data_IF_736077232541
#
_entry.id   IF_736077232541
#
_cell.length_a   1.000
_cell.length_b   1.000
_cell.length_c   1.000
_cell.angle_alpha   90.00
_cell.angle_beta   90.00
_cell.angle_gamma   90.00
#
_symmetry.space_group_name_H-M   'P 1'
#
loop_
_entity.id
_entity.type
_entity.pdbx_description
1 polymer ?
#
# COMPACT_ATOMS: atom_id res chain seq x y z
N UNK A 1 36.28 0.80 15.88
CA UNK A 1 37.37 0.63 17.12
C UNK A 1 38.54 0.06 16.12
N UNK A 2 39.88 0.80 16.36
CA UNK A 2 40.75 0.55 15.43
C UNK A 2 41.35 -0.82 15.56
N UNK A 3 41.64 -1.44 14.50
CA UNK A 3 42.36 -3.26 14.73
C UNK A 3 43.44 -2.81 14.13
N UNK A 4 43.98 -2.22 13.66
CA UNK A 4 45.62 -1.65 12.96
C UNK A 4 46.14 -2.04 13.77
N UNK A 5 47.07 -3.17 13.34
CA UNK A 5 48.06 -4.20 13.92
C UNK A 5 47.86 -5.56 14.78
N UNK A 6 46.59 -6.01 14.82
CA UNK A 6 45.83 -7.25 15.14
C UNK A 6 45.77 -8.24 13.44
N UNK A 7 46.69 -9.49 13.94
CA UNK A 7 46.64 -10.28 13.36
C UNK A 7 45.32 -11.16 13.09
N UNK A 8 44.41 -10.08 11.80
CA UNK A 8 43.48 -10.84 11.74
C UNK A 8 43.12 -11.75 9.90
N UNK A 9 42.50 -13.02 10.64
CA UNK A 9 42.41 -13.88 9.99
C UNK A 9 41.25 -13.66 9.06
N UNK A 10 41.90 -13.67 7.52
CA UNK A 10 40.92 -13.28 5.91
C UNK A 10 40.20 -14.23 5.28
N UNK A 11 38.93 -13.48 4.94
CA UNK A 11 37.96 -14.38 4.28
C UNK A 11 37.69 -14.39 2.89
N UNK A 12 37.73 -14.79 1.95
CA UNK A 12 37.88 -14.39 0.27
C UNK A 12 36.29 -14.05 0.11
N UNK A 13 36.26 -13.42 -0.36
CA UNK A 13 35.11 -12.05 -0.99
C UNK A 13 35.25 -11.94 -2.53
N UNK A 14 34.48 -12.37 -3.10
CA UNK A 14 34.44 -12.67 -4.51
C UNK A 14 34.53 -11.08 -4.90
N UNK A 15 33.06 -10.71 -4.44
CA UNK A 15 32.58 -8.99 -4.87
C UNK A 15 33.12 -8.31 -3.91
N UNK A 16 33.68 -7.16 -3.56
CA UNK A 16 33.50 -6.60 -2.41
C UNK A 16 33.43 -4.96 -2.98
N UNK A 17 32.96 -3.91 -2.41
CA UNK A 17 32.87 -3.22 -2.42
C UNK A 17 33.14 -2.10 -1.14
N UNK A 18 33.83 -1.05 -1.48
CA UNK A 18 34.55 -0.20 -0.30
C UNK A 18 34.48 1.15 -0.96
N UNK A 19 33.63 2.39 -0.11
CA UNK A 19 34.18 3.34 -0.62
C UNK A 19 35.00 4.17 -0.16
N UNK A 20 35.64 4.93 -0.75
CA UNK A 20 36.71 6.02 -0.67
C UNK A 20 36.08 7.08 0.28
N UNK A 21 37.10 7.40 1.44
CA UNK A 21 36.44 8.32 2.50
C UNK A 21 35.88 9.70 1.89
N UNK A 22 36.78 10.08 1.16
CA UNK A 22 36.62 10.93 -0.01
C UNK A 22 35.38 11.90 -0.55
N UNK A 23 34.79 10.99 -0.22
CA UNK A 23 33.25 10.87 -1.09
C UNK A 23 32.40 10.26 -0.19
N UNK A 24 31.96 10.52 1.19
CA UNK A 24 31.48 10.66 2.36
C UNK A 24 30.49 11.58 2.86
N UNK A 25 29.13 11.56 1.57
CA UNK A 25 27.72 11.57 2.23
C UNK A 25 26.84 10.67 2.32
N UNK A 26 27.34 9.38 2.21
CA UNK A 26 27.00 7.69 1.60
C UNK A 26 27.19 7.01 2.92
N UNK A 27 26.09 6.28 2.81
CA UNK A 27 24.66 5.37 4.15
C UNK A 27 25.84 5.63 5.43
N UNK A 28 25.33 5.40 6.52
CA UNK A 28 26.12 4.86 7.99
C UNK A 28 26.19 3.32 7.97
N UNK A 29 26.05 2.48 6.99
CA UNK A 29 26.43 1.46 6.55
C UNK A 29 27.53 1.36 5.81
N UNK A 30 28.34 2.23 5.11
CA UNK A 30 29.01 1.56 4.13
C UNK A 30 30.58 1.47 4.75
N UNK A 31 31.30 0.87 4.56
CA UNK A 31 32.54 0.54 4.23
C UNK A 31 33.68 1.14 4.14
N UNK A 32 33.92 1.98 4.71
CA UNK A 32 35.34 2.86 4.54
C UNK A 32 36.32 2.46 4.66
N UNK A 33 37.07 3.00 3.58
CA UNK A 33 39.03 2.85 3.59
C UNK A 33 40.20 3.96 3.51
N UNK A 34 41.08 3.99 4.28
CA UNK A 34 41.78 5.34 4.51
C UNK A 34 43.42 4.84 3.33
N UNK A 35 42.66 3.93 2.75
CA UNK A 35 44.07 2.82 2.34
C UNK A 35 43.72 2.32 1.03
N UNK A 36 44.59 1.44 0.06
CA UNK A 36 44.32 0.75 -0.91
C UNK A 36 43.55 -0.28 -1.10
N UNK A 37 42.68 -0.27 -1.75
CA UNK A 37 41.66 -1.62 -1.61
C UNK A 37 42.19 -2.91 -1.72
N UNK A 38 42.29 -3.62 -0.63
CA UNK A 38 43.17 -4.62 -0.21
C UNK A 38 42.01 -5.13 0.31
N UNK A 39 41.99 -7.01 0.09
CA UNK A 39 40.92 -7.77 0.53
C UNK A 39 41.46 -8.35 1.84
N UNK A 40 42.62 -7.42 2.72
CA UNK A 40 42.90 -7.71 3.95
C UNK A 40 42.12 -6.29 4.75
N UNK A 41 42.16 -5.31 3.93
CA UNK A 41 42.24 -3.89 4.55
C UNK A 41 40.50 -4.00 4.17
N UNK A 42 39.51 -4.46 3.54
CA UNK A 42 38.03 -5.04 3.62
C UNK A 42 37.60 -5.93 5.19
N UNK A 43 38.47 -6.92 5.10
CA UNK A 43 38.01 -7.60 6.42
C UNK A 43 38.20 -7.38 7.83
N UNK A 44 39.25 -6.23 7.54
CA UNK A 44 39.63 -5.04 8.81
C UNK A 44 38.65 -4.46 8.92
N UNK A 45 38.14 -3.14 8.48
CA UNK A 45 37.30 -2.41 8.35
C UNK A 45 35.35 -2.97 8.21
N UNK A 46 35.26 -4.33 7.94
CA UNK A 46 33.76 -4.95 7.90
C UNK A 46 33.98 -5.37 9.48
N UNK A 47 34.70 -5.76 10.03
CA UNK A 47 35.21 -6.08 11.67
C UNK A 47 35.09 -4.92 12.58
N UNK A 48 35.71 -3.56 11.99
CA UNK A 48 35.69 -2.81 12.68
C UNK A 48 34.38 -1.72 12.49
N UNK A 49 33.49 -1.99 11.58
CA UNK A 49 32.18 -1.53 11.33
C UNK A 49 31.19 -2.12 12.74
N UNK A 50 31.56 -3.49 12.07
CA UNK A 50 30.94 -4.51 12.96
C UNK A 50 30.65 -3.86 14.55
N UNK A 51 31.85 -4.03 15.47
CA UNK A 51 32.70 -3.21 16.41
C UNK A 51 31.75 -1.76 16.77
N UNK A 52 31.66 -1.12 15.69
CA UNK A 52 31.42 0.85 16.37
C UNK A 52 29.41 0.75 15.96
N UNK A 53 29.13 -0.28 14.98
CA UNK A 53 27.71 0.02 14.79
C UNK A 53 26.76 -0.35 15.77
N UNK A 54 25.68 0.21 16.73
CA UNK A 54 25.11 0.21 17.71
C UNK A 54 24.66 -1.43 17.15
N UNK A 55 24.23 -1.87 18.33
CA UNK A 55 23.83 -3.46 18.03
C UNK A 55 23.00 -3.72 18.01
N UNK A 56 21.88 -2.63 17.98
CA UNK A 56 20.08 -2.55 17.50
C UNK A 56 20.47 -2.36 15.90
N UNK A 57 21.20 -1.42 15.40
CA UNK A 57 21.69 -1.90 14.10
C UNK A 57 22.32 -2.85 13.42
N UNK A 58 22.43 -3.91 13.53
CA UNK A 58 23.60 -5.04 13.09
C UNK A 58 22.22 -5.73 11.78
N UNK A 59 21.09 -5.86 11.93
CA UNK A 59 20.27 -6.62 10.83
C UNK A 59 20.18 -5.73 9.84
N UNK A 60 20.21 -4.18 9.83
CA UNK A 60 19.64 -3.23 9.16
C UNK A 60 21.29 -3.19 8.46
N UNK A 61 22.32 -3.65 9.30
CA UNK A 61 23.78 -3.13 8.03
C UNK A 61 23.59 -4.44 7.49
N UNK A 62 23.99 -5.58 8.01
CA UNK A 62 23.57 -6.93 6.96
C UNK A 62 22.84 -7.43 6.08
N UNK A 63 21.62 -6.60 5.88
CA UNK A 63 21.00 -6.35 5.12
C UNK A 63 20.79 -5.44 3.86
N UNK A 64 21.71 -4.24 4.48
CA UNK A 64 22.73 -3.75 3.51
C UNK A 64 23.21 -4.10 2.42
N UNK A 65 24.22 -5.13 3.50
CA UNK A 65 25.64 -5.57 2.70
C UNK A 65 25.05 -6.60 1.45
N UNK A 66 24.14 -7.37 2.30
CA UNK A 66 23.42 -8.50 0.58
C UNK A 66 22.96 -7.55 0.37
N UNK A 67 22.03 -6.76 0.25
CA UNK A 67 21.88 -5.92 -1.23
C UNK A 67 22.72 -5.56 -1.97
N UNK A 68 23.86 -4.70 -1.91
CA UNK A 68 24.83 -4.33 -2.76
C UNK A 68 25.70 -5.46 -3.33
N UNK A 69 25.58 -6.54 -3.02
CA UNK A 69 26.34 -7.60 -3.78
C UNK A 69 25.68 -8.19 -4.45
N UNK A 70 25.88 -8.82 -5.63
CA UNK A 70 25.24 -9.65 -6.69
C UNK A 70 25.08 -11.01 -6.04
N UNK A 71 25.71 -11.47 -5.17
CA UNK A 71 25.02 -13.08 -4.47
C UNK A 71 25.10 -13.00 -2.91
N UNK A 72 24.17 -12.03 -2.55
CA UNK A 72 24.19 -12.39 -1.36
C UNK A 72 24.08 -13.10 -0.07
N UNK A 73 24.20 -14.64 -0.80
CA UNK A 73 24.40 -15.39 0.30
C UNK A 73 25.76 -16.20 0.19
N UNK A 74 26.37 -16.15 -1.13
CA UNK A 74 28.02 -16.24 -0.68
C UNK A 74 28.79 -14.83 -0.11
N UNK A 75 28.11 -14.30 -0.16
CA UNK A 75 28.61 -12.53 0.95
C UNK A 75 28.55 -13.27 2.09
N UNK A 76 27.21 -13.80 2.85
CA UNK A 76 26.86 -13.85 3.80
C UNK A 76 27.78 -15.05 4.42
N UNK A 77 28.04 -16.52 3.85
CA UNK A 77 29.04 -17.15 3.80
C UNK A 77 30.69 -16.32 3.97
N UNK A 78 30.88 -16.13 3.65
CA UNK A 78 32.13 -15.78 3.32
C UNK A 78 32.27 -14.61 4.75
N UNK A 79 31.02 -13.59 5.51
CA UNK A 79 30.98 -12.98 6.83
C UNK A 79 31.01 -13.76 8.06
N UNK A 80 30.41 -14.85 7.75
CA UNK A 80 30.46 -15.80 8.71
C UNK A 80 31.48 -16.32 8.97
N UNK A 81 32.55 -16.71 7.99
CA UNK A 81 33.68 -17.24 8.30
C UNK A 81 34.86 -16.58 8.39
N UNK A 82 34.13 -14.89 8.10
CA UNK A 82 35.42 -13.68 9.05
C UNK A 82 34.82 -13.69 10.33
N UNK A 83 33.26 -14.04 10.56
CA UNK A 83 33.58 -13.95 12.70
C UNK A 83 34.17 -15.12 13.05
N UNK A 84 34.16 -16.35 12.41
CA UNK A 84 34.42 -17.49 12.93
C UNK A 84 35.83 -17.74 13.32
N UNK A 85 36.32 -17.27 12.09
CA UNK A 85 38.15 -16.72 11.91
C UNK A 85 38.71 -15.85 12.92
N UNK A 86 38.17 -15.51 13.26
CA UNK A 86 38.13 -13.86 14.40
C UNK A 86 38.01 -14.17 15.45
N UNK A 87 37.24 -15.42 16.21
CA UNK A 87 36.41 -15.28 17.01
C UNK A 87 36.94 -15.34 18.42
N UNK A 88 37.85 -15.01 19.07
CA UNK A 88 39.10 -15.12 19.64
C UNK A 88 38.86 -13.03 20.28
N UNK A 89 39.06 -12.78 19.26
CA UNK A 89 38.52 -11.06 19.39
C UNK A 89 37.69 -10.82 19.60
N UNK A 90 36.50 -11.94 19.50
CA UNK A 90 35.65 -11.20 20.29
C UNK A 90 35.25 -11.45 21.89
N UNK A 91 36.09 -12.38 22.08
CA UNK A 91 36.00 -13.20 23.36
C UNK A 91 36.98 -11.86 24.23
N UNK A 92 38.34 -11.70 23.82
CA UNK A 92 38.81 -10.61 24.08
C UNK A 92 38.28 -9.21 24.29
N UNK A 93 37.72 -9.17 23.70
CA UNK A 93 36.87 -7.87 23.89
C UNK A 93 35.63 -8.04 24.57
N UNK A 94 35.12 -8.79 24.90
CA UNK A 94 34.04 -9.16 26.31
C UNK A 94 32.75 -8.90 24.67
N UNK A 95 32.80 -9.18 23.96
CA UNK A 95 31.92 -8.49 23.06
C UNK A 95 31.09 -9.98 22.34
N UNK A 96 30.30 -10.93 23.17
CA UNK A 96 30.52 -12.48 23.28
C UNK A 96 28.93 -12.04 22.60
N UNK A 97 27.99 -11.36 23.52
CA UNK A 97 26.56 -10.99 23.31
C UNK A 97 26.30 -10.18 21.69
N UNK A 98 26.74 -9.55 21.03
CA UNK A 98 27.42 -9.76 20.17
C UNK A 98 27.42 -10.23 19.00
N UNK A 99 28.67 -11.30 18.63
CA UNK A 99 28.80 -12.63 18.23
C UNK A 99 27.95 -13.38 18.35
N UNK A 100 27.39 -13.78 18.95
CA UNK A 100 26.22 -14.70 19.08
C UNK A 100 24.71 -14.21 18.59
N UNK A 101 24.63 -12.66 18.32
CA UNK A 101 23.48 -11.92 17.61
C UNK A 101 23.99 -11.84 16.11
N UNK A 102 25.34 -11.46 16.16
CA UNK A 102 25.53 -11.57 14.31
C UNK A 102 25.11 -13.11 13.63
N UNK A 103 25.60 -14.33 14.40
CA UNK A 103 25.55 -15.87 14.30
C UNK A 103 23.69 -15.87 14.16
N UNK A 104 23.35 -15.38 15.27
CA UNK A 104 21.59 -15.55 14.90
C UNK A 104 20.60 -14.51 13.37
N UNK A 105 21.70 -13.51 13.28
CA UNK A 105 20.86 -12.82 11.93
C UNK A 105 21.58 -13.03 10.83
N UNK A 106 22.66 -13.64 11.14
CA UNK A 106 23.16 -14.74 10.24
C UNK A 106 22.20 -15.80 9.57
N UNK A 107 21.46 -16.72 10.56
CA UNK A 107 21.09 -18.27 9.91
C UNK A 107 19.56 -17.27 10.18
N UNK A 108 19.26 -16.25 10.56
CA UNK A 108 17.61 -15.73 9.94
C UNK A 108 18.04 -15.15 8.51
N UNK A 109 19.01 -14.34 8.16
CA UNK A 109 18.71 -14.53 6.85
C UNK A 109 19.18 -15.51 5.48
N UNK A 110 20.20 -16.46 6.18
CA UNK A 110 20.05 -17.13 5.54
C UNK A 110 18.49 -18.33 5.48
N UNK A 111 18.04 -18.43 6.56
CA UNK A 111 16.76 -18.81 6.15
C UNK A 111 15.58 -17.82 5.14
N UNK A 112 15.87 -16.32 5.31
CA UNK A 112 14.97 -15.69 4.63
C UNK A 112 15.32 -15.76 3.35
N UNK A 113 16.86 -15.69 2.67
CA UNK A 113 17.03 -15.97 1.44
C UNK A 113 17.10 -17.38 0.52
N UNK A 114 17.04 -18.11 1.38
CA UNK A 114 16.17 -19.86 1.03
C UNK A 114 14.97 -19.56 0.67
N UNK A 115 14.09 -18.79 1.70
CA UNK A 115 12.55 -18.62 1.60
C UNK A 115 12.19 -18.24 0.14
N UNK A 116 13.10 -17.31 -0.14
CA UNK A 116 12.82 -16.54 -1.26
C UNK A 116 13.60 -17.57 -2.64
N UNK A 117 14.54 -18.62 -2.29
CA UNK A 117 15.03 -19.59 -3.13
C UNK A 117 14.30 -20.77 -3.23
N UNK A 118 13.73 -21.17 -2.65
CA UNK A 118 12.83 -22.26 -2.12
C UNK A 118 11.37 -22.50 -3.18
N UNK A 119 11.66 -22.66 -3.89
CA UNK A 119 10.20 -23.04 -4.69
C UNK A 119 9.61 -24.03 -3.82
N UNK A 120 8.23 -23.46 -3.51
CA UNK A 120 7.46 -24.08 -2.18
C UNK A 120 7.36 -25.86 -2.60
N UNK A 121 7.41 -26.23 -1.27
CA UNK A 121 7.22 -27.77 -1.59
C UNK A 121 5.63 -27.55 -1.83
N UNK A 122 4.74 -27.41 -3.49
CA UNK A 122 3.62 -27.44 -3.34
C UNK A 122 3.14 -29.10 -3.37
N UNK A 123 2.65 -29.24 -2.04
CA UNK A 123 1.90 -30.51 -2.14
C UNK A 123 1.39 -31.27 -3.90
N UNK A 124 2.00 -32.26 -4.37
CA UNK A 124 1.74 -32.64 -5.58
C UNK A 124 0.34 -32.57 -5.87
N UNK A 125 0.02 -31.39 -7.15
CA UNK A 125 -1.02 -31.59 -7.53
C UNK A 125 -2.08 -33.02 -7.88
N UNK A 126 -3.25 -33.03 -7.68
CA UNK A 126 -3.53 -34.66 -7.44
C UNK A 126 -3.88 -35.09 -9.19
N UNK A 127 -3.25 -36.05 -9.23
CA UNK A 127 -3.17 -36.58 -11.20
C UNK A 127 -4.93 -36.14 -11.48
N UNK A 128 -6.00 -36.18 -11.18
CA UNK A 128 -7.34 -36.15 -11.22
C UNK A 128 -7.01 -34.74 -12.08
N UNK A 129 -6.55 -33.36 -11.46
CA UNK A 129 -6.64 -32.12 -11.30
C UNK A 129 -5.29 -31.78 -12.56
N UNK A 130 -4.87 -32.73 -13.12
CA UNK A 130 -3.99 -32.49 -14.45
C UNK A 130 -4.57 -32.87 -15.63
N UNK A 131 -4.31 -31.64 -16.38
CA UNK A 131 -5.05 -31.69 -17.57
C UNK A 131 -4.16 -32.59 -18.36
N UNK A 132 -2.81 -32.16 -18.24
CA UNK A 132 -1.68 -32.11 -19.84
C UNK A 132 -0.27 -33.04 -19.02
N UNK A 133 -0.16 -33.97 -19.24
CA UNK A 133 1.25 -33.95 -18.99
C UNK A 133 2.60 -33.79 -19.86
N UNK A 134 3.53 -33.23 -20.10
CA UNK A 134 4.59 -33.15 -20.78
C UNK A 134 6.27 -33.78 -20.38
N UNK A 135 7.28 -33.38 -20.87
CA UNK A 135 8.12 -34.41 -20.58
C UNK A 135 8.85 -33.48 -19.24
N UNK A 136 8.60 -31.81 -19.18
CA UNK A 136 9.62 -31.02 -18.37
C UNK A 136 8.80 -30.42 -17.37
N UNK A 137 7.50 -30.63 -18.00
CA UNK A 137 6.07 -30.24 -17.00
C UNK A 137 4.76 -30.47 -17.12
N UNK A 138 3.81 -30.27 -16.15
CA UNK A 138 2.46 -30.61 -16.11
C UNK A 138 2.25 -29.63 -16.41
N UNK A 139 0.31 -29.41 -17.29
CA UNK A 139 -0.38 -28.63 -17.15
C UNK A 139 -1.74 -28.54 -16.30
N UNK A 140 -1.85 -27.81 -15.24
CA UNK A 140 -2.94 -27.86 -14.27
C UNK A 140 -3.97 -26.84 -14.51
N UNK A 141 -5.29 -26.40 -14.77
CA UNK A 141 -5.73 -25.09 -14.94
C UNK A 141 -6.41 -24.89 -13.66
N UNK A 142 -5.90 -26.26 -12.68
CA UNK A 142 -6.72 -25.65 -10.95
C UNK A 142 -5.57 -25.00 -11.15
N UNK A 143 -4.30 -25.24 -10.69
CA UNK A 143 -3.03 -24.24 -10.24
C UNK A 143 -3.07 -23.23 -10.99
N UNK A 144 -3.23 -22.29 -12.27
CA UNK A 144 -3.14 -21.42 -12.95
C UNK A 144 -4.26 -20.58 -12.50
N UNK A 145 -5.83 -21.21 -12.55
CA UNK A 145 -6.90 -20.21 -11.68
C UNK A 145 -6.30 -19.68 -10.45
N UNK A 146 -6.26 -20.45 -9.50
CA UNK A 146 -5.60 -20.30 -7.99
C UNK A 146 -4.66 -19.09 -8.37
N UNK A 147 -3.51 -19.05 -9.18
CA UNK A 147 -2.40 -18.01 -9.14
C UNK A 147 -2.85 -17.00 -9.92
N UNK A 148 -4.36 -17.10 -10.82
CA UNK A 148 -4.62 -15.97 -11.58
C UNK A 148 -5.18 -15.04 -10.11
N UNK A 149 -6.13 -15.87 -9.57
CA UNK A 149 -6.88 -15.45 -8.58
C UNK A 149 -6.06 -14.48 -7.13
N UNK A 150 -4.50 -14.56 -7.02
CA UNK A 150 -3.87 -13.82 -5.99
C UNK A 150 -3.37 -13.15 -7.14
N UNK A 151 -3.20 -12.59 -8.22
CA UNK A 151 -2.63 -11.14 -8.91
C UNK A 151 -3.58 -10.43 -8.83
N UNK A 152 -2.87 -9.13 -8.52
CA UNK A 152 -3.68 -8.34 -8.75
C UNK A 152 -3.97 -7.33 -10.03
N UNK A 153 -2.75 -6.89 -10.74
CA UNK A 153 -2.78 -6.43 -12.22
C UNK A 153 -3.72 -7.40 -12.88
N UNK A 154 -5.01 -6.68 -13.35
CA UNK A 154 -5.63 -7.42 -14.64
C UNK A 154 -4.86 -7.76 -15.88
N UNK A 155 -3.86 -7.05 -16.32
CA UNK A 155 -3.26 -6.96 -17.26
C UNK A 155 -2.20 -8.37 -17.37
N UNK A 156 -1.61 -8.41 -16.38
CA UNK A 156 -0.51 -9.13 -15.97
C UNK A 156 -1.31 -10.66 -16.09
N UNK A 157 -2.41 -10.47 -15.42
CA UNK A 157 -3.44 -11.87 -15.43
C UNK A 157 -3.78 -12.47 -17.05
N UNK A 158 -4.04 -11.50 -17.67
CA UNK A 158 -4.21 -11.94 -18.97
C UNK A 158 -2.85 -12.02 -20.01
N UNK A 159 -1.60 -11.33 -19.70
CA UNK A 159 -0.56 -11.92 -20.32
C UNK A 159 -0.54 -13.35 -19.81
N UNK A 160 0.17 -13.74 -18.67
CA UNK A 160 -0.07 -15.21 -18.14
C UNK A 160 -0.41 -15.56 -18.58
N UNK A 161 -2.13 -15.95 -19.04
CA UNK A 161 -2.71 -16.83 -19.32
C UNK A 161 -2.57 -16.92 -20.36
N UNK A 162 -2.07 -16.04 -21.51
CA UNK A 162 -1.77 -16.35 -23.04
C UNK A 162 -0.21 -16.61 -23.31
N UNK A 163 0.59 -16.75 -22.31
CA UNK A 163 1.62 -17.52 -22.05
C UNK A 163 1.81 -18.72 -21.69
N UNK A 164 0.95 -19.52 -20.42
CA UNK A 164 0.72 -20.48 -20.35
C UNK A 164 -0.31 -21.36 -21.42
N UNK A 165 -1.54 -20.99 -22.18
CA UNK A 165 -2.07 -20.85 -23.86
C UNK A 165 -0.68 -21.58 -24.61
N UNK A 166 -0.14 -20.21 -24.88
CA UNK A 166 1.51 -20.75 -26.15
C UNK A 166 2.26 -21.67 -25.34
N UNK A 167 2.98 -21.32 -24.02
CA UNK A 167 3.28 -22.82 -23.51
C UNK A 167 2.91 -24.34 -23.85
N UNK A 168 1.75 -24.22 -23.39
CA UNK A 168 0.88 -25.76 -23.49
C UNK A 168 0.43 -25.92 -25.27
N UNK A 169 0.48 -24.91 -26.01
CA UNK A 169 0.34 -25.35 -27.45
C UNK A 169 1.61 -25.79 -28.46
N UNK A 170 2.76 -25.54 -27.60
CA UNK A 170 4.44 -26.02 -28.26
C UNK A 170 4.87 -26.76 -27.59
N UNK A 171 4.46 -27.33 -26.40
CA UNK A 171 4.83 -28.62 -25.32
C UNK A 171 4.74 -30.11 -26.15
N UNK A 172 5.58 -30.48 -26.24
CA UNK A 172 5.69 -31.95 -26.20
C UNK A 172 4.69 -33.09 -25.49
N UNK A 173 3.52 -32.81 -25.20
CA UNK A 173 2.04 -33.36 -24.74
C UNK A 173 2.46 -34.77 -24.77
N UNK A 174 2.83 -35.76 -23.39
CA UNK A 174 3.05 -36.88 -23.53
C UNK A 174 1.56 -37.50 -23.30
N UNK A 175 1.02 -37.68 -22.26
CA UNK A 175 -0.72 -37.27 -21.44
C UNK A 175 -1.78 -36.53 -21.69
N UNK A 176 -2.82 -37.10 -21.84
CA UNK A 176 -4.27 -35.65 -21.96
C UNK A 176 -4.97 -36.29 -20.47
N UNK A 177 -5.90 -35.58 -20.31
CA UNK A 177 -7.01 -36.63 -18.98
C UNK A 177 -8.23 -35.84 -19.76
N UNK A 178 -8.65 -36.75 -20.23
CA UNK A 178 -9.80 -36.99 -21.21
C UNK A 178 -11.26 -36.36 -19.96
N UNK A 179 -10.70 -36.66 -18.57
CA UNK A 179 -12.47 -36.13 -17.96
C UNK A 179 -12.47 -34.87 -18.19
N UNK A 180 -11.06 -34.10 -18.01
CA UNK A 180 -11.05 -32.56 -17.57
C UNK A 180 -11.08 -31.73 -18.89
N UNK A 181 -11.67 -30.57 -19.17
CA UNK A 181 -11.59 -29.69 -20.60
C UNK A 181 -10.39 -29.79 -20.89
N UNK A 182 -9.57 -29.39 -22.30
CA UNK A 182 -8.81 -29.16 -22.60
C UNK A 182 -8.06 -27.73 -22.11
N UNK A 183 -6.58 -27.57 -21.67
CA UNK A 183 -6.38 -27.02 -20.88
C UNK A 183 -6.31 -25.32 -21.34
N UNK A 184 -5.68 -25.56 -22.68
CA UNK A 184 -5.86 -24.21 -23.44
C UNK A 184 -7.19 -23.40 -23.28
N UNK A 185 -8.10 -24.24 -23.66
CA UNK A 185 -9.73 -23.81 -24.09
C UNK A 185 -10.04 -23.10 -22.29
N UNK A 186 -9.55 -23.76 -21.31
CA UNK A 186 -10.31 -23.36 -19.68
C UNK A 186 -9.43 -21.93 -19.50
N UNK A 187 -8.11 -21.74 -20.32
CA UNK A 187 -7.43 -20.97 -20.11
C UNK A 187 -7.96 -19.78 -20.97
N UNK A 188 -8.82 -19.92 -22.05
CA UNK A 188 -9.35 -18.88 -23.52
C UNK A 188 -10.38 -18.50 -22.49
N UNK A 189 -11.26 -19.50 -21.93
CA UNK A 189 -12.82 -19.55 -21.38
C UNK A 189 -12.26 -18.68 -19.72
N UNK A 190 -11.29 -18.57 -19.06
CA UNK A 190 -11.06 -17.79 -18.32
C UNK A 190 -10.81 -15.98 -18.49
N UNK A 191 -10.04 -15.80 -19.61
CA UNK A 191 -9.60 -14.90 -20.05
C UNK A 191 -11.18 -13.90 -20.44
N UNK A 192 -11.72 -14.75 -21.39
CA UNK A 192 -12.81 -14.05 -21.63
C UNK A 192 -13.86 -13.71 -20.58
N UNK A 193 -13.98 -14.47 -19.32
CA UNK A 193 -15.02 -14.10 -18.13
C UNK A 193 -14.04 -13.09 -17.26
N UNK A 194 -12.87 -12.78 -17.80
CA UNK A 194 -12.00 -12.10 -16.90
C UNK A 194 -12.40 -10.82 -17.66
N UNK A 195 -12.43 -10.64 -18.59
CA UNK A 195 -12.48 -8.92 -19.88
C UNK A 195 -13.85 -9.01 -19.85
N UNK A 196 -14.92 -10.22 -19.68
CA UNK A 196 -16.37 -9.98 -19.24
C UNK A 196 -16.66 -9.13 -18.32
N UNK A 197 -16.39 -9.24 -16.89
CA UNK A 197 -16.18 -8.67 -15.95
C UNK A 197 -15.29 -7.22 -15.93
N UNK A 198 -14.74 -7.34 -16.20
CA UNK A 198 -13.80 -5.93 -16.57
C UNK A 198 -14.37 -4.88 -17.38
N UNK A 199 -15.32 -5.43 -18.38
CA UNK A 199 -16.75 -4.31 -18.98
C UNK A 199 -17.43 -3.68 -18.21
N UNK A 200 -18.37 -4.87 -17.32
CA UNK A 200 -19.31 -4.49 -16.75
C UNK A 200 -19.01 -3.81 -15.88
N UNK A 201 -18.12 -3.65 -14.91
CA UNK A 201 -17.80 -3.03 -13.96
C UNK A 201 -17.69 -1.72 -14.33
N UNK A 202 -16.75 -1.35 -15.90
CA UNK A 202 -16.80 0.05 -16.29
C UNK A 202 -18.21 0.53 -16.64
N UNK A 203 -19.14 -0.46 -17.26
CA UNK A 203 -20.23 -0.09 -17.46
C UNK A 203 -21.14 0.36 -16.18
N UNK A 204 -20.55 -0.35 -15.17
CA UNK A 204 -21.70 0.30 -14.04
C UNK A 204 -21.01 1.56 -13.48
N UNK A 205 -19.70 1.59 -13.57
CA UNK A 205 -19.14 2.66 -13.29
C UNK A 205 -19.31 4.09 -13.84
N UNK A 206 -19.89 3.99 -15.76
CA UNK A 206 -20.41 4.91 -16.43
C UNK A 206 -21.72 5.20 -16.13
N UNK A 207 -22.40 4.40 -15.23
CA UNK A 207 -23.41 4.29 -15.36
C UNK A 207 -24.04 5.33 -14.06
N UNK A 208 -23.35 5.08 -12.98
CA UNK A 208 -23.06 5.87 -11.58
C UNK A 208 -22.41 7.19 -11.62
N UNK A 209 -21.80 7.68 -12.50
CA UNK A 209 -20.92 8.94 -12.82
C UNK A 209 -22.35 9.52 -13.55
N UNK A 210 -23.09 9.20 -14.42
CA UNK A 210 -24.14 9.34 -15.50
C UNK A 210 -25.47 9.64 -14.57
N UNK A 211 -25.64 9.03 -13.54
CA UNK A 211 -26.94 9.40 -12.39
C UNK A 211 -25.93 10.11 -11.17
N UNK A 212 -24.38 10.23 -11.26
CA UNK A 212 -24.53 11.75 -10.56
C UNK A 212 -24.22 12.84 -11.34
N UNK A 213 -23.64 13.17 -12.48
CA UNK A 213 -24.04 14.14 -13.11
C UNK A 213 -25.38 14.61 -13.42
N UNK A 214 -26.53 13.39 -13.63
CA UNK A 214 -27.86 14.37 -13.60
C UNK A 214 -28.61 14.95 -12.12
N UNK A 215 -28.03 14.90 -11.33
CA UNK A 215 -27.83 16.28 -10.53
C UNK A 215 -27.37 17.57 -11.21
N UNK A 216 -28.09 18.61 -11.37
CA UNK A 216 -27.83 20.06 -11.80
C UNK A 216 -26.82 20.48 -10.54
N UNK A 217 -25.69 20.62 -10.69
CA UNK A 217 -24.86 21.17 -9.74
C UNK A 217 -25.60 22.77 -9.54
N UNK A 218 -26.39 23.21 -8.48
CA UNK A 218 -27.15 24.14 -8.18
C UNK A 218 -26.27 24.72 -7.32
N UNK A 219 -24.88 25.85 -7.87
CA UNK A 219 -24.59 26.99 -7.51
C UNK A 219 -25.23 27.41 -6.07
N UNK A 220 -24.82 26.80 -5.25
CA UNK A 220 -25.31 27.66 -3.91
C UNK A 220 -25.41 29.23 -3.95
N UNK A 221 -26.16 29.75 -3.59
CA UNK A 221 -26.69 31.15 -3.63
C UNK A 221 -25.75 31.46 -2.41
N UNK A 222 -25.07 32.76 -2.68
CA UNK A 222 -24.36 33.47 -1.38
C UNK A 222 -25.59 34.40 -0.96
N UNK A 223 -25.93 34.15 0.69
CA UNK A 223 -26.42 35.50 1.13
C UNK A 223 -26.18 36.45 1.87
N UNK A 224 -25.73 37.63 1.46
CA UNK A 224 -24.89 38.60 2.06
C UNK A 224 -25.38 38.98 3.15
N UNK A 225 -26.89 38.86 3.99
CA UNK A 225 -27.31 39.29 5.41
C UNK A 225 -26.64 37.94 5.80
N UNK A 226 -26.72 38.42 7.44
CA UNK A 226 -26.57 37.11 8.48
C UNK A 226 -27.10 36.55 9.08
N UNK A 227 -26.91 34.98 8.44
CA UNK A 227 -27.22 33.78 8.61
C UNK A 227 -28.78 33.60 9.79
N UNK A 228 -28.53 34.17 10.62
CA UNK A 228 -30.02 34.20 11.46
C UNK A 228 -31.23 34.90 10.96
N UNK A 229 -30.81 35.93 10.07
CA UNK A 229 -31.65 36.50 9.12
C UNK A 229 -32.01 35.95 8.25
N UNK A 230 -30.91 34.78 7.49
CA UNK A 230 -31.39 33.73 6.40
C UNK A 230 -32.64 33.01 6.75
N UNK A 231 -32.00 32.03 8.17
CA UNK A 231 -32.89 31.34 8.68
C UNK A 231 -34.41 31.56 9.64
N UNK A 232 -34.64 33.01 10.14
CA UNK A 232 -35.41 33.44 10.29
C UNK A 232 -36.92 33.59 9.55
N UNK A 233 -36.57 34.09 8.28
CA UNK A 233 -37.07 34.01 7.05
C UNK A 233 -38.15 32.87 7.10
N UNK A 234 -37.24 31.50 6.69
CA UNK A 234 -38.15 30.25 6.77
C UNK A 234 -38.81 29.99 8.04
N UNK A 235 -38.27 30.29 9.36
CA UNK A 235 -39.24 30.40 10.41
C UNK A 235 -40.45 30.88 9.90
N UNK A 236 -40.39 32.32 10.12
CA UNK A 236 -41.77 33.07 9.75
C UNK A 236 -42.26 32.37 9.27
N UNK A 237 -42.34 32.09 7.94
CA UNK A 237 -43.09 31.42 6.60
C UNK A 237 -43.35 29.93 7.56
N UNK A 238 -42.80 29.63 8.12
CA UNK A 238 -43.16 27.73 8.57
C UNK A 238 -43.94 27.95 9.55
N UNK A 239 -44.37 28.70 10.38
CA UNK A 239 -44.56 28.74 11.90
C UNK A 239 -45.27 30.25 12.12
N UNK A 240 -44.89 31.24 11.77
CA UNK A 240 -45.63 32.54 12.31
C UNK A 240 -46.18 33.26 11.03
N UNK A 241 -46.49 33.00 9.75
CA UNK A 241 -47.44 33.31 8.62
C UNK A 241 -48.01 32.24 8.22
N UNK A 242 -49.23 32.56 8.13
CA UNK A 242 -50.75 32.06 7.53
C UNK A 242 -51.35 32.43 6.24
N UNK A 243 -51.46 31.77 5.44
CA UNK A 243 -52.94 31.74 4.53
C UNK A 243 -53.77 30.61 4.15
N UNK A 244 -54.81 30.93 4.23
CA UNK A 244 -56.02 30.26 4.60
C UNK A 244 -56.32 29.22 5.62
N UNK A 245 -55.41 29.47 6.78
CA UNK A 245 -54.90 28.70 8.28
C UNK A 245 -53.84 27.71 7.96
N UNK A 246 -53.27 27.54 6.85
CA UNK A 246 -51.96 26.75 6.78
C UNK A 246 -50.87 27.34 6.78
N UNK A 247 -49.56 27.35 6.98
CA UNK A 247 -48.34 28.13 6.86
C UNK A 247 -47.87 28.47 5.50
N UNK A 248 -47.26 29.34 5.38
CA UNK A 248 -46.70 29.55 3.81
C UNK A 248 -45.76 28.58 3.28
N UNK A 249 -45.16 27.73 4.17
CA UNK A 249 -44.37 26.85 3.95
C UNK A 249 -44.32 25.62 4.95
N UNK A 250 -45.08 24.27 4.19
CA UNK A 250 -45.74 23.69 4.64
C UNK A 250 -44.41 22.01 4.39
N UNK A 251 -43.46 22.32 5.55
CA UNK A 251 -42.13 21.55 5.76
C UNK A 251 -41.73 21.50 7.40
N UNK A 252 -41.18 20.12 7.41
CA UNK A 252 -40.44 20.08 8.55
C UNK A 252 -39.04 20.90 8.69
N UNK A 253 -39.06 20.63 10.62
CA UNK A 253 -37.73 21.23 10.35
C UNK A 253 -36.11 21.11 9.96
N UNK A 254 -36.10 19.29 9.36
CA UNK A 254 -35.37 18.50 8.46
C UNK A 254 -34.95 19.17 7.03
N UNK A 255 -36.03 19.17 6.77
CA UNK A 255 -36.23 19.47 5.24
C UNK A 255 -35.94 21.45 5.41
N UNK A 256 -35.92 21.88 5.95
CA UNK A 256 -35.86 23.55 6.12
C UNK A 256 -34.45 23.44 5.68
N UNK A 257 -33.23 22.97 7.12
CA UNK A 257 -31.99 22.31 7.50
C UNK A 257 -31.63 22.03 6.05
N UNK A 258 -32.15 21.16 5.45
CA UNK A 258 -31.47 20.77 3.92
C UNK A 258 -32.01 21.62 2.80
N UNK A 259 -32.89 22.42 3.09
CA UNK A 259 -33.20 22.83 2.19
C UNK A 259 -32.07 24.16 2.14
N UNK A 260 -31.61 24.92 3.24
CA UNK A 260 -30.71 25.51 3.70
C UNK A 260 -29.68 25.50 2.84
N UNK A 261 -28.82 24.48 4.15
CA UNK A 261 -27.53 24.17 3.83
C UNK A 261 -27.40 23.53 1.81
N UNK A 262 -28.44 23.07 1.79
CA UNK A 262 -27.35 22.80 0.15
C UNK A 262 -28.16 23.90 -1.00
N UNK A 263 -28.30 24.83 -0.73
CA UNK A 263 -29.09 26.03 -1.49
C UNK A 263 -27.95 27.44 -1.09
N UNK A 264 -27.55 27.66 -0.23
CA UNK A 264 -26.95 28.80 0.36
C UNK A 264 -25.48 28.49 0.95
N UNK A 265 -24.81 29.69 0.88
CA UNK A 265 -23.49 30.23 1.36
C UNK A 265 -23.61 31.23 1.96
N UNK A 266 -22.79 31.18 3.00
CA UNK A 266 -22.73 33.03 3.80
C UNK A 266 -22.00 33.78 3.39
N UNK A 267 -22.51 35.09 3.52
CA UNK A 267 -22.13 36.39 3.23
C UNK A 267 -20.24 36.08 3.19
N UNK A 268 -19.82 35.37 4.07
CA UNK A 268 -17.95 35.01 3.72
C UNK A 268 -18.19 34.19 2.62
N UNK A 269 -18.64 33.29 2.33
CA UNK A 269 -18.68 32.22 1.38
C UNK A 269 -18.51 31.29 1.92
N UNK A 270 -18.23 30.79 3.09
CA UNK A 270 -18.99 29.47 3.91
C UNK A 270 -19.73 28.69 4.15
N UNK A 271 -19.86 27.23 4.15
CA UNK A 271 -20.69 26.61 4.08
C UNK A 271 -21.40 26.72 5.75
N UNK A 272 -22.42 26.57 5.35
CA UNK A 272 -23.85 26.97 5.98
C UNK A 272 -24.04 25.64 7.10
N UNK A 273 -23.06 25.75 8.38
CA UNK A 273 -23.48 24.42 9.44
C UNK A 273 -24.79 24.21 9.57
N UNK A 274 -25.16 22.76 9.36
CA UNK A 274 -26.67 22.58 9.39
C UNK A 274 -27.08 22.62 10.79
N UNK A 275 -26.35 22.21 12.37
CA UNK A 275 -26.43 22.18 13.73
C UNK A 275 -26.91 24.06 13.88
N UNK A 276 -26.18 24.83 13.47
CA UNK A 276 -26.62 26.10 13.43
C UNK A 276 -28.14 26.43 13.09
N UNK A 277 -28.19 25.99 11.60
CA UNK A 277 -29.72 26.41 11.37
C UNK A 277 -30.75 25.56 12.36
N UNK A 278 -30.04 24.30 12.85
CA UNK A 278 -31.55 23.41 13.69
C UNK A 278 -31.39 24.50 15.10
N UNK A 279 -30.19 25.19 15.49
CA UNK A 279 -30.73 25.53 16.55
C UNK A 279 -31.47 27.11 16.67
N UNK A 280 -31.15 28.06 15.77
CA UNK A 280 -32.18 28.87 15.10
C UNK A 280 -33.76 28.55 14.70
N UNK A 281 -33.90 27.42 14.21
CA UNK A 281 -35.06 26.86 13.89
C UNK A 281 -35.79 26.37 15.37
N UNK A 282 -35.42 26.03 16.56
CA UNK A 282 -35.75 25.87 17.63
C UNK A 282 -36.83 26.69 18.42
N UNK A 283 -38.17 26.81 18.43
CA UNK A 283 -39.15 27.44 19.17
C UNK A 283 -38.30 28.05 20.57
N UNK A 284 -38.17 27.16 21.34
CA UNK A 284 -36.90 27.51 22.83
C UNK A 284 -35.66 28.73 22.33
N UNK A 285 -35.20 28.56 21.86
CA UNK A 285 -34.23 29.64 20.96
C UNK A 285 -34.19 30.72 20.45
N UNK A 286 -35.24 31.77 21.03
CA UNK A 286 -35.45 32.91 20.64
C UNK A 286 -34.70 33.58 20.32
N UNK A 287 -33.84 33.68 21.93
CA UNK A 287 -32.61 34.31 21.88
C UNK A 287 -31.67 34.32 20.12
N UNK A 288 -31.62 33.18 19.58
CA UNK A 288 -30.70 33.07 18.66
C UNK A 288 -31.64 34.01 17.38
N UNK A 289 -32.40 34.00 17.10
CA UNK A 289 -33.02 35.00 15.93
C UNK A 289 -32.75 36.03 15.87
N UNK A 290 -32.91 37.15 15.41
CA UNK A 290 -32.22 38.43 14.84
C UNK A 290 -33.15 39.39 15.85
N UNK A 291 -32.54 40.03 16.26
CA UNK A 291 -33.29 41.40 17.53
C UNK A 291 -34.47 42.05 16.38
N UNK A 292 -35.79 42.60 17.02
CA UNK A 292 -36.61 43.58 16.16
C UNK A 292 -35.97 44.12 15.29
N UNK A 293 -35.02 44.96 15.34
CA UNK A 293 -34.51 45.96 14.38
C UNK A 293 -33.78 45.23 13.57
N UNK A 294 -33.62 44.35 13.41
CA UNK A 294 -33.06 43.72 12.64
C UNK A 294 -33.28 42.41 11.92
N UNK A 295 -34.82 42.39 12.31
CA UNK A 295 -35.71 40.96 12.03
C UNK A 295 -36.16 41.70 10.81
N UNK A 296 -35.83 40.80 8.99
CA UNK A 296 -36.76 41.04 7.95
C UNK A 296 -38.36 41.01 7.94
N UNK A 297 -38.33 42.05 7.99
CA UNK A 297 -40.30 41.94 8.29
C UNK A 297 -40.76 41.50 7.33
N UNK A 298 -41.24 40.43 6.80
CA UNK A 298 -41.99 39.73 5.89
C UNK A 298 -43.81 40.00 5.45
N UNK A 299 -44.45 40.89 6.53
CA UNK A 299 -45.30 41.22 6.11
C UNK A 299 -46.01 42.53 5.71
N UNK A 300 -44.51 43.82 5.52
CA UNK A 300 -44.53 44.31 4.49
C UNK A 300 -44.18 43.94 3.25
N UNK A 301 -43.89 42.53 2.58
CA UNK A 301 -44.29 41.83 0.96
C UNK A 301 -44.85 41.42 0.78
N UNK A 302 -46.13 41.14 2.01
CA UNK A 302 -47.52 40.25 1.68
C UNK A 302 -48.85 41.14 1.61
#
# INVERSE_FOLDING_TARGET
MNLKGQNIKKSMFSDWRAVDTAQSAASIFDITHDQEPTLENYCIALLEKVFTIPQSQLPEFITYQIQLNSDGTTWLNKFEKLLANNEELFITQKALSRFNKLYNIIEKKRTELQASSVKEIKQPTPKRLINADAEDRYFSFFEVKQHVEKMESFNDKILFLNEEIFEYRQADIISINNKLQPYDQQCVQLIEKLQTLRKMRSEIEKEKELEQNNNPTIKKLKFNGNLNQLVDIFYQLSRELFVDGKSFIDASNGDIVNMIVNNFIDKDNNEISPQTVETILKPSRGDKRPKTHKRIDLDNFL
#
